data_IF_273826110289
#
_entry.id   IF_273826110289
#
_cell.length_a   1.000
_cell.length_b   1.000
_cell.length_c   1.000
_cell.angle_alpha   90.00
_cell.angle_beta   90.00
_cell.angle_gamma   90.00
#
_symmetry.space_group_name_H-M   'P 1'
#
loop_
_entity.id
_entity.type
_entity.pdbx_description
1 polymer ?
#
# COMPACT_ATOMS: atom_id res chain seq x y z
N UNK A 1 20.59 13.39 -10.91
CA UNK A 1 20.26 11.63 -10.92
C UNK A 1 19.28 11.60 -12.20
N UNK A 2 20.07 10.61 -12.94
CA UNK A 2 19.06 10.28 -13.81
C UNK A 2 17.47 9.31 -14.09
N UNK A 3 17.19 9.70 -14.51
CA UNK A 3 15.40 10.00 -14.59
C UNK A 3 14.99 8.06 -14.39
N UNK A 4 15.42 7.31 -15.09
CA UNK A 4 15.44 5.70 -14.57
C UNK A 4 15.63 5.01 -13.07
N UNK A 5 16.82 5.62 -12.57
CA UNK A 5 17.28 5.42 -11.06
C UNK A 5 16.78 6.24 -10.29
N UNK A 6 16.00 7.16 -10.66
CA UNK A 6 14.99 8.25 -9.86
C UNK A 6 13.62 7.04 -9.95
N UNK A 7 13.06 6.48 -10.57
CA UNK A 7 11.89 5.66 -10.52
C UNK A 7 12.39 3.94 -9.96
N UNK A 8 13.25 3.76 -10.33
CA UNK A 8 13.82 2.49 -9.51
C UNK A 8 13.18 2.50 -7.82
N UNK A 9 14.18 3.85 -7.50
CA UNK A 9 13.98 4.13 -6.30
C UNK A 9 12.85 4.10 -5.27
N UNK A 10 12.00 5.14 -6.08
CA UNK A 10 10.26 5.61 -5.83
C UNK A 10 9.96 3.91 -5.92
N UNK A 11 9.73 2.82 -6.67
CA UNK A 11 9.07 1.53 -7.07
C UNK A 11 9.62 0.73 -5.82
N UNK A 12 10.63 0.95 -5.48
CA UNK A 12 11.56 0.56 -4.38
C UNK A 12 10.79 0.82 -3.00
N UNK A 13 11.30 1.88 -2.87
CA UNK A 13 10.64 2.55 -1.68
C UNK A 13 9.14 2.45 -1.55
N UNK A 14 8.14 2.45 -2.35
CA UNK A 14 6.58 1.69 -2.57
C UNK A 14 6.39 0.36 -1.92
N UNK A 15 7.02 -0.28 -2.33
CA UNK A 15 7.57 -1.73 -2.25
C UNK A 15 7.97 -1.98 -0.76
N UNK A 16 8.87 -1.32 -0.18
CA UNK A 16 9.13 -1.37 0.87
C UNK A 16 8.20 -0.64 2.04
N UNK A 17 7.51 0.12 1.87
CA UNK A 17 6.90 0.90 2.45
C UNK A 17 5.62 0.05 2.62
N UNK A 18 5.06 -0.48 2.06
CA UNK A 18 4.15 -1.52 2.51
C UNK A 18 4.24 -2.68 3.08
N UNK A 19 5.45 -3.12 2.29
CA UNK A 19 5.99 -4.92 3.35
C UNK A 19 6.51 -4.58 4.48
N UNK A 20 7.27 -3.44 4.34
CA UNK A 20 8.12 -3.28 5.93
C UNK A 20 7.32 -2.84 7.00
N UNK A 21 6.02 -1.79 6.54
CA UNK A 21 4.68 -0.93 7.32
C UNK A 21 5.13 -1.41 8.82
N UNK A 22 5.25 -2.53 9.53
CA UNK A 22 5.31 -2.85 10.76
C UNK A 22 6.69 -2.39 11.42
N UNK A 23 7.68 -2.48 10.97
CA UNK A 23 9.04 -1.66 11.44
C UNK A 23 8.81 -0.11 11.60
N UNK A 24 7.73 0.27 10.93
CA UNK A 24 7.49 1.94 10.58
C UNK A 24 6.10 2.27 11.28
N UNK A 25 5.70 1.33 11.93
CA UNK A 25 4.34 1.21 12.97
C UNK A 25 4.71 2.15 14.21
N UNK A 26 5.56 1.47 14.71
CA UNK A 26 6.15 2.75 16.12
C UNK A 26 6.39 4.07 15.93
N UNK A 27 7.08 4.10 15.00
CA UNK A 27 7.50 5.59 14.02
C UNK A 27 6.66 6.51 14.10
N UNK A 28 5.16 5.70 13.67
CA UNK A 28 4.19 6.35 13.25
C UNK A 28 3.30 6.75 14.25
N UNK A 29 2.94 5.77 15.29
CA UNK A 29 2.61 5.99 16.56
C UNK A 29 3.00 7.04 16.82
N UNK A 30 4.44 7.01 17.55
CA UNK A 30 5.14 8.08 18.48
C UNK A 30 4.54 9.70 17.41
N UNK A 31 4.72 9.82 16.35
CA UNK A 31 4.12 10.72 15.82
C UNK A 31 3.42 11.25 15.50
N UNK A 32 1.59 10.55 15.56
CA UNK A 32 0.80 10.92 15.67
C UNK A 32 0.52 11.05 17.27
N UNK A 33 1.11 10.54 18.21
CA UNK A 33 1.06 10.62 19.67
C UNK A 33 1.43 12.31 20.09
N UNK A 34 2.57 12.78 19.14
CA UNK A 34 2.70 13.82 19.52
C UNK A 34 2.31 14.99 19.39
N UNK A 35 1.29 15.12 18.16
CA UNK A 35 0.61 15.90 17.67
C UNK A 35 -0.80 15.75 18.67
N UNK A 36 -0.99 15.10 19.36
CA UNK A 36 -2.01 15.32 20.28
C UNK A 36 -2.39 15.96 21.83
N UNK A 37 -3.29 16.50 21.40
CA UNK A 37 -3.22 17.75 23.21
C UNK A 37 -2.69 16.33 24.31
N UNK A 38 -2.24 17.07 25.15
CA UNK A 38 -1.67 16.47 26.54
C UNK A 38 -2.95 15.73 27.13
N UNK A 39 -3.72 16.34 27.22
CA UNK A 39 -5.08 15.59 27.68
C UNK A 39 -5.47 14.09 27.03
N UNK A 40 -5.49 14.15 26.01
CA UNK A 40 -6.07 13.25 25.00
C UNK A 40 -5.16 12.38 24.72
N UNK A 41 -3.88 12.61 24.93
CA UNK A 41 -2.36 11.51 24.56
C UNK A 41 -2.88 10.16 24.88
N UNK A 42 -2.93 10.20 26.53
CA UNK A 42 -2.87 9.06 27.40
C UNK A 42 -4.15 7.79 26.32
N UNK A 43 -5.05 8.43 26.21
CA UNK A 43 -6.60 7.53 25.70
C UNK A 43 -6.04 7.27 24.22
N UNK A 44 -5.29 8.47 23.50
CA UNK A 44 -4.63 7.99 22.31
C UNK A 44 -3.94 6.56 22.02
N UNK A 45 -3.09 7.00 22.86
CA UNK A 45 -2.38 5.73 23.24
C UNK A 45 -2.87 4.45 23.44
N UNK A 46 -3.59 4.37 24.55
CA UNK A 46 -4.57 3.64 24.73
C UNK A 46 -5.42 2.78 23.71
N UNK A 47 -5.98 3.71 23.03
CA UNK A 47 -6.84 3.18 21.74
C UNK A 47 -5.63 2.58 20.20
N UNK A 48 -4.37 3.12 20.23
CA UNK A 48 -3.28 2.45 19.44
C UNK A 48 -3.13 1.28 19.90
N UNK A 49 -2.99 1.21 21.48
CA UNK A 49 -2.14 -0.02 22.07
C UNK A 49 -3.45 -1.24 21.82
N UNK A 50 -4.32 -0.95 22.49
CA UNK A 50 -5.48 -2.09 22.32
C UNK A 50 -6.04 -2.81 21.04
N UNK A 51 -6.25 -1.55 19.86
CA UNK A 51 -6.80 -1.48 19.19
C UNK A 51 -5.83 -2.19 17.12
N UNK A 52 -5.10 -0.94 17.33
CA UNK A 52 -4.53 -0.90 16.04
C UNK A 52 -3.13 -2.19 16.48
N UNK A 53 -2.56 -1.96 17.31
CA UNK A 53 -0.88 -2.90 17.81
C UNK A 53 -1.35 -4.27 17.10
N UNK A 54 -2.96 -5.04 17.85
CA UNK A 54 -2.50 -6.34 18.17
C UNK A 54 -3.13 -6.72 16.57
N UNK A 55 -4.10 -5.69 16.46
CA UNK A 55 -4.58 -6.40 14.51
C UNK A 55 -3.11 -6.50 13.55
N UNK A 56 -2.31 -5.61 13.68
CA UNK A 56 -1.34 -5.17 12.95
C UNK A 56 -0.26 -6.29 13.21
N UNK A 57 -0.14 -6.95 14.56
CA UNK A 57 0.87 -7.89 14.82
C UNK A 57 0.38 -9.47 14.31
N UNK A 58 -0.90 -9.50 14.10
CA UNK A 58 -1.71 -10.85 13.91
C UNK A 58 -1.65 -10.41 12.45
N UNK A 59 -2.15 -10.01 11.78
CA UNK A 59 -2.34 -9.67 10.16
C UNK A 59 -0.52 -9.97 9.16
N UNK A 60 0.23 -9.03 9.60
CA UNK A 60 1.78 -8.96 9.31
C UNK A 60 2.44 -10.85 10.00
N UNK A 61 2.15 -10.38 10.89
CA UNK A 61 2.30 -12.09 11.79
C UNK A 61 2.35 -13.30 10.71
N UNK A 62 0.83 -13.03 10.28
CA UNK A 62 0.81 -14.04 9.45
C UNK A 62 1.25 -14.21 8.01
N UNK A 63 1.05 -12.62 7.85
CA UNK A 63 2.07 -12.75 6.20
C UNK A 63 3.35 -13.06 6.37
N UNK A 64 3.79 -12.78 7.30
CA UNK A 64 5.59 -12.86 6.97
C UNK A 64 5.90 -15.03 7.04
N UNK A 65 4.87 -14.71 8.14
CA UNK A 65 4.96 -16.69 8.12
C UNK A 65 4.71 -17.60 7.06
N UNK A 66 3.58 -16.77 6.39
CA UNK A 66 3.52 -17.54 5.31
C UNK A 66 4.68 -17.50 4.18
N UNK A 67 5.08 -16.34 3.79
CA UNK A 67 6.60 -15.78 3.17
C UNK A 67 7.54 -16.62 3.54
N UNK A 68 7.96 -16.57 4.72
CA UNK A 68 9.17 -17.16 5.07
C UNK A 68 9.39 -18.96 4.98
N UNK A 69 7.68 -19.45 5.07
CA UNK A 69 7.62 -20.42 5.26
C UNK A 69 7.76 -21.23 3.59
N UNK A 70 7.29 -20.73 2.68
CA UNK A 70 7.47 -20.92 1.26
C UNK A 70 8.19 -20.54 0.79
N UNK A 71 9.07 -19.37 1.02
CA UNK A 71 10.31 -18.69 0.10
C UNK A 71 11.68 -19.97 0.75
N UNK A 72 11.23 -20.03 1.93
CA UNK A 72 12.38 -20.97 2.60
C UNK A 72 12.27 -22.37 2.18
N UNK A 73 10.88 -22.78 2.15
CA UNK A 73 10.98 -24.59 1.39
C UNK A 73 11.37 -24.68 0.22
N UNK A 74 11.10 -22.96 -0.96
CA UNK A 74 11.74 -23.22 -1.95
C UNK A 74 13.17 -22.55 -2.25
N UNK A 75 13.68 -22.23 -1.58
CA UNK A 75 15.04 -21.48 -1.86
C UNK A 75 15.79 -22.64 -1.12
N UNK A 76 16.32 -23.13 0.28
CA UNK A 76 17.12 -24.10 0.80
C UNK A 76 17.56 -25.23 0.60
N UNK A 77 16.29 -25.75 -0.26
CA UNK A 77 17.18 -27.09 -0.83
C UNK A 77 17.71 -26.64 -2.23
N UNK A 78 18.03 -25.25 -2.67
CA UNK A 78 18.85 -25.20 -4.15
C UNK A 78 20.43 -25.43 -3.37
N UNK A 79 20.32 -25.02 -2.00
CA UNK A 79 21.54 -25.26 -1.52
C UNK A 79 22.18 -26.53 -0.77
N UNK A 80 21.23 -27.51 -0.96
CA UNK A 80 21.37 -29.23 -0.56
C UNK A 80 20.87 -29.05 1.29
N UNK A 81 20.08 -28.34 1.80
CA UNK A 81 19.77 -28.23 3.08
C UNK A 81 18.05 -28.42 2.91
N UNK A 82 17.98 -29.29 4.02
CA UNK A 82 16.15 -29.98 4.64
C UNK A 82 15.94 -28.71 5.56
N UNK A 83 14.56 -28.29 4.76
CA UNK A 83 13.62 -27.24 5.88
C UNK A 83 13.16 -27.82 6.27
N UNK A 84 13.30 -27.64 8.12
CA UNK A 84 12.50 -28.57 9.10
C UNK A 84 12.03 -27.45 10.05
N UNK A 85 10.52 -27.74 10.04
CA UNK A 85 9.86 -26.73 10.65
C UNK A 85 9.22 -27.73 11.65
N UNK A 86 8.63 -26.95 12.61
CA UNK A 86 7.70 -27.94 13.95
C UNK A 86 6.26 -28.03 13.32
N UNK A 87 6.00 -29.31 13.89
CA UNK A 87 4.59 -29.77 13.80
C UNK A 87 3.54 -29.10 13.72
N UNK A 88 3.74 -27.73 14.85
CA UNK A 88 2.53 -26.76 14.88
C UNK A 88 2.50 -26.03 13.33
N UNK A 89 3.77 -25.59 12.98
CA UNK A 89 3.41 -24.69 11.93
C UNK A 89 3.06 -25.69 10.62
N UNK A 90 3.07 -27.20 10.50
CA UNK A 90 3.09 -27.86 9.32
C UNK A 90 1.33 -27.99 9.63
N UNK A 91 0.95 -27.79 10.48
CA UNK A 91 -0.06 -28.41 10.77
C UNK A 91 -1.80 -27.15 10.57
N UNK A 92 -0.51 -26.08 10.99
CA UNK A 92 -1.04 -24.20 11.11
C UNK A 92 -1.46 -23.74 9.25
N UNK A 93 -0.34 -24.50 8.07
CA UNK A 93 0.05 -23.49 7.21
C UNK A 93 -1.65 -23.83 6.27
N UNK A 94 -2.33 -25.52 6.08
CA UNK A 94 -3.28 -25.05 5.18
C UNK A 94 -4.27 -23.93 5.78
N UNK A 95 -4.51 -23.78 6.99
CA UNK A 95 -4.99 -22.73 7.29
C UNK A 95 -4.59 -21.18 7.03
N UNK A 96 -3.56 -21.07 7.37
CA UNK A 96 -2.51 -19.58 6.79
C UNK A 96 -2.38 -19.54 5.37
N UNK A 97 -2.57 -20.73 4.52
CA UNK A 97 -2.00 -20.02 3.24
C UNK A 97 -3.65 -19.84 2.22
N UNK A 98 -4.71 -20.57 3.08
CA UNK A 98 -6.17 -20.02 2.46
C UNK A 98 -6.55 -18.64 3.13
N UNK A 99 -6.10 -18.07 4.23
CA UNK A 99 -6.47 -16.87 4.81
C UNK A 99 -5.54 -15.90 4.01
N UNK A 100 -4.11 -15.95 3.56
CA UNK A 100 -3.46 -15.49 2.94
C UNK A 100 -3.32 -15.25 1.48
N UNK A 101 -4.37 -16.12 0.26
CA UNK A 101 -4.79 -16.35 -0.33
C UNK A 101 -6.43 -15.17 -0.67
N UNK A 102 -6.90 -15.20 0.11
CA UNK A 102 -8.28 -14.71 0.58
C UNK A 102 -8.49 -13.45 0.56
N UNK A 103 -7.43 -13.28 1.90
CA UNK A 103 -7.31 -11.90 2.50
C UNK A 103 -6.42 -11.00 2.48
N UNK A 104 -4.88 -12.00 3.19
CA UNK A 104 -3.88 -11.09 2.75
C UNK A 104 -3.40 -10.56 1.52
N UNK A 105 -3.17 -11.52 0.67
CA UNK A 105 -2.49 -11.13 -0.62
C UNK A 105 -2.85 -9.87 -1.52
N UNK A 106 -4.63 -10.41 -1.76
CA UNK A 106 -5.54 -9.63 -2.29
C UNK A 106 -4.81 -7.73 -1.71
N UNK A 107 -4.95 -7.78 -0.22
CA UNK A 107 -4.90 -6.36 0.32
C UNK A 107 -3.50 -5.71 0.38
N UNK A 108 -2.48 -6.44 0.64
CA UNK A 108 -1.18 -6.22 -0.34
C UNK A 108 -0.47 -5.60 -1.37
N UNK A 109 -1.96 -6.66 -2.77
CA UNK A 109 -1.99 -6.16 -3.92
C UNK A 109 -2.56 -4.68 -4.21
N UNK A 110 -3.33 -4.48 -3.31
CA UNK A 110 -4.33 -3.14 -3.02
C UNK A 110 -3.57 -2.48 -2.68
N UNK A 111 -2.85 -2.41 -1.72
CA UNK A 111 -2.15 -1.07 -0.78
C UNK A 111 -1.12 -0.73 -1.38
N UNK A 112 -0.67 -1.72 -2.26
CA UNK A 112 0.87 -1.58 -3.40
C UNK A 112 0.61 -0.84 -4.51
N UNK A 113 -0.74 -1.06 -5.41
CA UNK A 113 -1.10 -0.52 -6.38
C UNK A 113 -1.64 1.13 -6.18
N UNK A 114 -2.13 1.00 -4.70
CA UNK A 114 -2.93 2.57 -4.52
C UNK A 114 -1.47 3.37 -4.31
N UNK A 115 -0.75 2.72 -3.85
CA UNK A 115 0.90 3.54 -3.30
C UNK A 115 1.23 3.63 -4.43
N UNK A 116 1.53 2.58 -5.54
CA UNK A 116 2.01 2.97 -6.86
C UNK A 116 1.50 4.27 -8.01
N UNK A 117 0.04 4.18 -7.69
CA UNK A 117 -0.47 5.02 -8.54
C UNK A 117 -0.91 6.14 -7.94
N UNK A 118 -0.57 6.66 -6.62
CA UNK A 118 -0.83 7.51 -5.82
C UNK A 118 0.80 8.59 -6.07
N UNK A 119 1.64 7.95 -5.93
CA UNK A 119 2.91 8.49 -5.98
C UNK A 119 3.45 8.62 -7.24
N UNK A 120 2.81 8.19 -7.93
CA UNK A 120 2.79 8.79 -10.05
C UNK A 120 1.74 9.48 -10.60
N UNK A 121 0.58 9.90 -9.55
CA UNK A 121 0.05 10.91 -9.78
C UNK A 121 -0.31 12.40 -9.83
N UNK A 122 1.04 12.53 -8.85
CA UNK A 122 1.62 14.27 -8.82
C UNK A 122 2.93 14.66 -9.38
N UNK A 123 3.52 15.70 -10.05
CA UNK A 123 4.44 15.81 -10.75
C UNK A 123 4.87 16.87 -10.17
N UNK A 124 6.70 16.55 -9.49
CA UNK A 124 6.68 17.44 -8.32
C UNK A 124 7.93 18.08 -9.16
N UNK A 125 7.85 19.03 -10.51
CA UNK A 125 8.30 19.38 -10.65
C UNK A 125 8.80 21.00 -10.77
N UNK A 126 9.24 22.13 -11.95
CA UNK A 126 9.25 23.17 -11.51
C UNK A 126 7.75 24.23 -12.16
N UNK A 127 6.87 23.80 -11.78
CA UNK A 127 5.49 24.04 -11.14
C UNK A 127 5.16 24.80 -10.26
N UNK A 128 4.27 25.76 -10.27
CA UNK A 128 3.81 26.07 -9.48
C UNK A 128 2.98 25.65 -8.18
N UNK A 129 3.21 25.33 -7.33
CA UNK A 129 2.42 24.48 -5.89
C UNK A 129 1.33 24.55 -5.90
N UNK A 130 0.59 25.79 -6.33
CA UNK A 130 -1.16 26.29 -6.40
C UNK A 130 -1.70 25.50 -7.66
N UNK A 131 -1.10 25.11 -8.84
CA UNK A 131 -1.64 25.11 -10.18
C UNK A 131 -1.81 23.56 -9.92
N UNK A 132 -2.60 22.80 -9.27
CA UNK A 132 -3.17 21.75 -9.22
C UNK A 132 -3.32 20.68 -10.53
N UNK A 133 -4.40 21.52 -11.68
CA UNK A 133 -4.12 20.76 -12.59
C UNK A 133 -2.98 20.66 -13.59
N UNK A 134 -1.91 20.96 -13.32
CA UNK A 134 -0.09 20.83 -13.92
C UNK A 134 0.58 19.91 -13.03
N UNK A 135 -0.11 20.08 -11.55
CA UNK A 135 0.73 19.02 -10.83
C UNK A 135 0.07 17.59 -10.96
N UNK A 136 -0.73 17.64 -11.48
CA UNK A 136 -1.98 16.24 -11.28
C UNK A 136 -1.50 15.65 -13.06
N UNK A 137 -1.17 14.27 -13.14
CA UNK A 137 -1.27 13.49 -13.93
C UNK A 137 -2.40 12.54 -14.02
N UNK A 138 -2.81 12.57 -15.80
CA UNK A 138 -4.05 11.33 -15.56
C UNK A 138 -2.80 9.87 -16.32
N UNK A 139 -3.29 9.23 -15.42
CA UNK A 139 -2.63 7.87 -15.56
C UNK A 139 -3.53 7.09 -16.25
N UNK A 140 -3.58 6.86 -17.71
CA UNK A 140 -4.02 5.90 -18.53
C UNK A 140 -3.81 4.94 -18.99
N UNK A 141 -2.33 4.72 -19.02
CA UNK A 141 -1.26 3.64 -20.37
C UNK A 141 -2.14 2.10 -19.67
N UNK A 142 -1.85 1.57 -20.50
CA UNK A 142 -2.36 0.14 -20.59
C UNK A 142 -2.43 -0.82 -19.65
N UNK A 143 -0.71 -0.72 -19.50
CA UNK A 143 0.35 -1.51 -18.40
C UNK A 143 -0.36 -0.98 -17.10
N UNK A 144 -1.08 -0.36 -16.85
CA UNK A 144 -1.41 0.57 -15.68
C UNK A 144 -2.50 -0.05 -15.21
N UNK A 145 -3.40 -0.73 -16.02
CA UNK A 145 -4.64 -1.21 -15.90
C UNK A 145 -4.73 -2.34 -14.93
N UNK A 146 -3.36 -3.22 -14.84
CA UNK A 146 -3.31 -3.73 -13.42
C UNK A 146 -3.95 -3.53 -12.29
N UNK A 147 -2.81 -2.35 -11.74
CA UNK A 147 -3.14 -1.55 -10.27
C UNK A 147 -4.23 -0.58 -10.63
N UNK A 148 -4.85 -0.26 -11.84
CA UNK A 148 -6.02 0.56 -11.64
C UNK A 148 -7.52 -0.17 -11.29
N UNK A 149 -7.04 -1.70 -11.55
CA UNK A 149 -8.09 -2.23 -11.09
C UNK A 149 -8.62 -2.40 -9.53
N UNK A 150 -7.20 -2.86 -8.86
CA UNK A 150 -6.86 -2.70 -7.57
C UNK A 150 -7.16 -1.46 -6.73
N UNK A 151 -7.20 -0.13 -7.30
CA UNK A 151 -7.33 1.20 -6.73
C UNK A 151 -9.04 1.93 -7.17
N UNK A 152 -9.72 0.93 -8.25
CA UNK A 152 -10.82 1.89 -8.28
C UNK A 152 -10.47 3.00 -9.75
N UNK A 153 -9.15 2.83 -10.82
CA UNK A 153 -9.28 3.66 -11.64
C UNK A 153 -8.51 4.78 -10.76
N UNK A 154 -8.61 4.84 -9.25
CA UNK A 154 -7.51 6.21 -9.35
C UNK A 154 -7.02 7.11 -9.88
N UNK A 155 -6.23 6.78 -10.33
CA UNK A 155 -4.98 7.37 -11.48
C UNK A 155 -5.94 8.06 -12.35
N UNK A 156 -6.54 7.69 -13.06
CA UNK A 156 -7.58 7.96 -14.40
C UNK A 156 -8.06 8.96 -13.83
N UNK A 157 -8.61 9.02 -12.46
CA UNK A 157 -9.87 9.48 -11.87
C UNK A 157 -9.42 10.90 -10.85
N UNK A 158 -8.43 10.51 -10.61
CA UNK A 158 -7.43 12.17 -9.76
C UNK A 158 -7.58 13.41 -10.12
N UNK A 159 -7.21 13.51 -11.04
CA UNK A 159 -7.84 15.02 -11.69
C UNK A 159 -9.24 15.70 -11.26
N UNK A 160 -9.78 14.38 -11.53
CA UNK A 160 -11.20 14.84 -11.37
C UNK A 160 -11.05 15.34 -9.89
N UNK A 161 -11.27 14.41 -8.72
CA UNK A 161 -11.29 14.19 -7.58
C UNK A 161 -10.84 15.20 -7.07
N UNK A 162 -9.64 16.12 -7.13
CA UNK A 162 -9.49 17.88 -7.09
C UNK A 162 -10.29 18.29 -6.99
N UNK A 163 -11.49 18.30 -7.94
CA UNK A 163 -12.43 19.28 -8.37
C UNK A 163 -14.14 19.33 -7.48
N UNK A 164 -13.96 17.69 -7.39
CA UNK A 164 -15.08 16.92 -6.99
C UNK A 164 -14.96 16.23 -6.04
N UNK A 165 -14.33 16.41 -4.89
CA UNK A 165 -13.83 15.70 -4.01
C UNK A 165 -15.00 14.78 -3.22
N UNK A 166 -16.31 15.34 -3.17
CA UNK A 166 -17.48 14.02 -2.28
C UNK A 166 -18.09 13.29 -3.69
N UNK A 167 -18.09 13.39 -4.97
CA UNK A 167 -18.27 12.67 -5.87
C UNK A 167 -18.02 11.30 -5.27
N UNK A 168 -18.45 10.44 -5.78
CA UNK A 168 -18.37 8.67 -5.80
C UNK A 168 -17.36 8.45 -7.18
N UNK A 169 -16.65 7.55 -6.94
CA UNK A 169 -15.82 6.62 -7.55
C UNK A 169 -16.07 6.91 -9.10
N UNK A 170 -17.17 6.41 -9.18
CA UNK A 170 -17.94 5.51 -10.41
C UNK A 170 -18.64 6.73 -10.71
N UNK A 171 -19.05 7.77 -11.04
CA UNK A 171 -19.15 8.83 -11.25
C UNK A 171 -18.47 9.45 -11.72
N UNK A 172 -17.32 9.98 -11.13
CA UNK A 172 -16.27 10.24 -11.56
C UNK A 172 -14.88 9.35 -12.64
N UNK A 173 -15.54 7.92 -12.88
CA UNK A 173 -15.37 7.17 -13.83
C UNK A 173 -16.02 7.19 -14.92
N UNK A 174 -17.42 7.45 -14.91
CA UNK A 174 -18.44 7.77 -15.87
C UNK A 174 -18.43 9.19 -16.73
N UNK A 175 -17.71 9.81 -15.96
CA UNK A 175 -17.59 11.49 -16.65
C UNK A 175 -16.61 11.63 -17.31
N UNK A 176 -15.04 10.93 -16.73
CA UNK A 176 -13.85 11.06 -16.88
C UNK A 176 -13.28 11.68 -18.39
N UNK A 177 -13.88 11.08 -19.17
CA UNK A 177 -13.35 11.08 -20.92
C UNK A 177 -13.95 12.78 -20.77
N UNK A 178 -15.27 13.06 -20.86
CA UNK A 178 -15.64 14.85 -20.42
C UNK A 178 -14.93 15.43 -20.10
N UNK A 179 -14.92 14.98 -18.64
CA UNK A 179 -14.04 15.90 -17.40
C UNK A 179 -12.36 16.49 -18.23
N UNK A 180 -11.94 15.24 -18.57
CA UNK A 180 -10.42 15.20 -19.45
C UNK A 180 -10.78 16.57 -20.45
N UNK A 181 -11.57 16.37 -21.78
CA UNK A 181 -11.58 17.69 -22.83
C UNK A 181 -11.31 18.75 -21.90
N UNK A 182 -12.14 19.48 -21.06
CA UNK A 182 -12.56 20.09 -20.40
C UNK A 182 -11.04 20.95 -19.36
N UNK A 183 -10.46 20.07 -18.74
CA UNK A 183 -9.29 20.28 -18.27
C UNK A 183 -8.38 20.99 -19.00
#
# INVERSE_FOLDING_TARGET
>A
MPWGIRRILIISDQLMSVYLRPFQMFKMIHLFLEKQPEKERKIAMISQLLGFVPLSILYYGLFYLFVVFHVSNAIVPLFGYEMRWSQVVIEAMPIINFIAVIWLMPNFIRSFSLQFVSSNMHYYGDIDPRDVIKQTQVLTPWWMMPFQLFCCNFGATHAIHHFVVKEPFYIRQMTSKTAHKVM
#
